data_IF_439625991905
#
_entry.id   IF_439625991905
#
_cell.length_a   1.000
_cell.length_b   1.000
_cell.length_c   1.000
_cell.angle_alpha   90.00
_cell.angle_beta   90.00
_cell.angle_gamma   90.00
#
_symmetry.space_group_name_H-M   'P 1'
#
loop_
_entity.id
_entity.type
_entity.pdbx_description
1 polymer ?
#
# COMPACT_ATOMS: atom_id res chain seq x y z
N UNK A 1 54.11 -24.15 -35.87
CA UNK A 1 52.72 -24.56 -36.67
C UNK A 1 51.89 -23.73 -36.35
N UNK A 2 51.19 -22.81 -37.00
CA UNK A 2 50.15 -22.12 -37.08
C UNK A 2 48.74 -22.82 -36.71
N UNK A 3 47.87 -22.58 -35.41
CA UNK A 3 47.24 -23.26 -35.74
C UNK A 3 46.11 -21.84 -35.50
N UNK A 4 45.35 -21.93 -36.55
CA UNK A 4 44.22 -20.95 -36.69
C UNK A 4 42.98 -21.75 -36.38
N UNK A 5 42.45 -20.83 -34.85
CA UNK A 5 41.09 -20.69 -34.47
C UNK A 5 40.29 -20.52 -35.35
N UNK A 6 39.16 -21.45 -35.66
CA UNK A 6 37.87 -21.01 -36.55
C UNK A 6 36.89 -20.50 -35.40
N UNK A 7 36.27 -20.07 -35.91
CA UNK A 7 34.97 -19.15 -34.87
C UNK A 7 33.45 -19.32 -35.93
N UNK A 8 32.35 -20.10 -35.19
CA UNK A 8 31.54 -20.26 -35.86
C UNK A 8 30.21 -19.45 -34.55
N UNK A 9 29.12 -19.10 -35.22
CA UNK A 9 28.13 -17.83 -34.66
C UNK A 9 26.51 -18.90 -34.84
N UNK A 10 26.19 -19.57 -34.09
CA UNK A 10 24.47 -19.78 -34.33
C UNK A 10 23.39 -19.35 -33.63
N UNK A 11 22.54 -18.86 -33.85
CA UNK A 11 21.08 -18.02 -33.25
C UNK A 11 20.51 -19.32 -33.11
N UNK A 12 19.56 -19.67 -31.83
CA UNK A 12 18.81 -20.24 -31.34
C UNK A 12 17.46 -19.82 -30.76
N UNK A 13 16.25 -19.41 -31.80
CA UNK A 13 15.13 -18.82 -31.30
C UNK A 13 14.29 -19.76 -30.01
N UNK A 14 13.78 -19.08 -28.98
CA UNK A 14 13.07 -19.65 -28.27
C UNK A 14 12.02 -20.86 -29.19
N UNK A 15 11.28 -21.63 -28.40
CA UNK A 15 10.50 -22.34 -29.43
C UNK A 15 8.60 -21.39 -28.94
N UNK A 16 8.75 -20.70 -28.81
CA UNK A 16 7.15 -19.76 -28.65
C UNK A 16 7.09 -20.10 -26.91
N UNK A 17 5.91 -20.90 -26.75
CA UNK A 17 5.29 -20.72 -25.54
C UNK A 17 5.54 -21.79 -24.54
N UNK A 18 6.97 -22.35 -24.84
CA UNK A 18 7.62 -23.43 -24.15
C UNK A 18 8.62 -22.37 -22.76
N UNK A 19 8.51 -22.71 -21.94
CA UNK A 19 9.35 -21.63 -20.57
C UNK A 19 10.67 -22.07 -21.32
N UNK A 20 11.44 -23.46 -21.49
CA UNK A 20 12.89 -22.93 -21.50
C UNK A 20 12.88 -24.24 -22.97
N UNK A 21 14.15 -24.39 -23.30
CA UNK A 21 14.53 -25.47 -24.23
C UNK A 21 15.48 -25.43 -24.16
N UNK A 22 16.59 -26.79 -24.08
CA UNK A 22 17.77 -26.80 -23.97
C UNK A 22 18.37 -27.82 -25.23
N UNK A 23 19.62 -26.83 -25.60
CA UNK A 23 20.15 -27.02 -27.12
C UNK A 23 21.41 -27.59 -26.79
N UNK A 24 21.81 -28.98 -27.35
CA UNK A 24 22.91 -29.58 -27.38
C UNK A 24 24.00 -29.13 -28.59
N UNK A 25 25.29 -28.97 -28.56
CA UNK A 25 26.06 -28.24 -29.25
C UNK A 25 27.03 -29.34 -28.95
N UNK A 26 27.39 -30.14 -30.30
CA UNK A 26 28.55 -31.21 -30.69
C UNK A 26 29.69 -30.35 -31.34
N UNK A 27 31.12 -30.03 -30.76
CA UNK A 27 32.11 -29.67 -31.70
C UNK A 27 32.96 -30.81 -32.39
N UNK A 28 33.08 -30.74 -33.47
CA UNK A 28 34.42 -31.88 -34.04
C UNK A 28 35.28 -31.23 -34.86
N UNK A 29 36.68 -31.26 -34.11
CA UNK A 29 37.39 -30.76 -34.67
C UNK A 29 38.48 -32.00 -35.23
N UNK A 30 39.19 -31.72 -36.12
CA UNK A 30 40.13 -32.30 -37.07
C UNK A 30 41.32 -31.53 -37.42
N UNK A 31 42.15 -32.21 -36.65
CA UNK A 31 43.76 -31.86 -37.33
C UNK A 31 44.37 -31.85 -38.22
N UNK A 32 45.81 -31.20 -38.67
CA UNK A 32 46.35 -31.28 -40.20
C UNK A 32 47.26 -32.26 -40.32
N UNK A 33 47.12 -33.47 -39.37
CA UNK A 33 47.45 -35.11 -39.22
C UNK A 33 46.11 -36.15 -39.11
N UNK A 34 45.22 -35.50 -39.61
CA UNK A 34 43.83 -35.80 -39.41
C UNK A 34 43.18 -36.37 -38.12
N UNK A 35 43.56 -36.15 -37.41
CA UNK A 35 43.24 -36.19 -35.98
C UNK A 35 41.72 -35.77 -35.45
N UNK A 36 40.96 -36.26 -34.80
CA UNK A 36 39.55 -36.08 -34.29
C UNK A 36 39.37 -35.81 -33.08
N UNK A 37 39.02 -34.54 -32.66
CA UNK A 37 38.49 -34.60 -30.95
C UNK A 37 37.22 -34.03 -31.08
N UNK A 38 35.99 -34.41 -30.01
CA UNK A 38 35.25 -33.44 -29.97
C UNK A 38 34.55 -33.01 -28.79
N UNK A 39 33.81 -32.17 -28.55
CA UNK A 39 33.44 -31.51 -27.68
C UNK A 39 31.93 -31.58 -27.43
N UNK A 40 31.12 -31.95 -26.08
CA UNK A 40 29.88 -31.26 -26.50
C UNK A 40 29.21 -30.12 -25.27
N UNK A 41 28.20 -28.94 -25.95
CA UNK A 41 28.23 -28.29 -24.63
C UNK A 41 26.54 -28.07 -24.81
N UNK A 42 26.15 -27.72 -23.61
CA UNK A 42 24.57 -27.52 -23.17
C UNK A 42 24.15 -25.92 -23.19
N UNK A 43 23.02 -25.79 -24.09
CA UNK A 43 22.77 -24.20 -23.59
C UNK A 43 21.31 -24.07 -23.57
N UNK A 44 21.24 -23.81 -22.27
CA UNK A 44 19.21 -23.24 -22.13
C UNK A 44 18.82 -22.26 -22.74
N UNK A 45 18.23 -22.10 -23.47
CA UNK A 45 17.40 -20.88 -24.15
C UNK A 45 15.84 -21.01 -24.00
N UNK A 46 15.53 -19.74 -22.54
CA UNK A 46 14.51 -18.77 -22.01
C UNK A 46 13.58 -18.57 -22.77
N UNK A 47 12.65 -18.62 -22.95
CA UNK A 47 11.50 -18.04 -23.47
C UNK A 47 11.24 -16.10 -22.80
N UNK A 48 11.95 -15.17 -22.91
CA UNK A 48 11.42 -13.69 -22.37
C UNK A 48 9.54 -13.51 -22.46
N UNK A 49 9.18 -14.65 -22.74
CA UNK A 49 7.46 -13.94 -23.01
C UNK A 49 7.32 -13.82 -21.55
N UNK A 50 6.32 -13.06 -21.09
CA UNK A 50 5.89 -12.36 -20.04
C UNK A 50 4.65 -13.61 -20.03
N UNK A 51 4.77 -14.18 -19.24
CA UNK A 51 3.76 -15.89 -18.93
C UNK A 51 2.46 -15.25 -18.39
N UNK A 52 1.74 -14.55 -19.90
CA UNK A 52 0.55 -14.36 -19.90
C UNK A 52 -0.65 -15.55 -19.75
N UNK A 53 -0.62 -16.38 -19.37
CA UNK A 53 -1.17 -17.20 -18.93
C UNK A 53 -2.80 -16.69 -18.12
N UNK A 54 -3.54 -16.86 -19.15
CA UNK A 54 -4.92 -16.91 -18.91
C UNK A 54 -5.59 -17.36 -17.48
N UNK A 55 -5.42 -17.01 -16.46
CA UNK A 55 -6.14 -17.03 -14.96
C UNK A 55 -7.49 -17.22 -15.11
N UNK A 56 -7.79 -18.16 -15.32
CA UNK A 56 -9.19 -18.23 -14.92
C UNK A 56 -10.39 -18.88 -13.86
N UNK A 57 -10.45 -17.44 -13.35
CA UNK A 57 -10.99 -17.88 -11.52
C UNK A 57 -12.35 -18.51 -12.33
N UNK A 58 -13.23 -19.61 -11.12
CA UNK A 58 -13.79 -20.43 -11.07
C UNK A 58 -14.99 -19.34 -10.51
N UNK A 59 -16.35 -19.25 -11.08
CA UNK A 59 -17.25 -18.09 -11.10
C UNK A 59 -18.00 -17.95 -9.59
N UNK A 60 -17.66 -19.16 -8.34
CA UNK A 60 -17.60 -18.78 -6.98
C UNK A 60 -17.08 -18.04 -6.40
N UNK A 61 -15.47 -17.68 -6.96
CA UNK A 61 -14.81 -16.94 -5.83
C UNK A 61 -15.58 -15.63 -6.10
N UNK A 62 -16.28 -14.76 -7.33
CA UNK A 62 -16.94 -13.39 -7.24
C UNK A 62 -17.73 -13.92 -6.68
N UNK A 63 -18.63 -14.72 -6.41
CA UNK A 63 -19.62 -15.19 -5.45
C UNK A 63 -19.29 -14.62 -4.11
N UNK A 64 -18.29 -15.50 -3.46
CA UNK A 64 -17.53 -14.92 -2.13
C UNK A 64 -17.32 -13.84 -1.77
N UNK A 65 -16.95 -12.98 -2.95
CA UNK A 65 -15.63 -11.48 -2.81
C UNK A 65 -17.12 -10.52 -2.81
N UNK A 66 -18.00 -10.79 -3.98
CA UNK A 66 -19.58 -10.10 -3.50
C UNK A 66 -20.31 -10.33 -2.29
N UNK A 67 -20.53 -11.51 -1.56
CA UNK A 67 -20.69 -11.94 -0.29
C UNK A 67 -19.79 -11.10 1.07
N UNK A 68 -18.50 -10.90 0.54
CA UNK A 68 -17.64 -10.11 1.69
C UNK A 68 -17.67 -8.71 1.65
N UNK A 69 -17.73 -8.52 0.25
CA UNK A 69 -18.19 -6.61 0.25
C UNK A 69 -19.36 -6.32 0.78
N UNK A 70 -20.43 -7.32 0.88
CA UNK A 70 -22.02 -6.85 0.82
C UNK A 70 -22.11 -6.76 2.30
N UNK A 71 -20.95 -7.84 3.25
CA UNK A 71 -21.05 -7.80 4.88
C UNK A 71 -20.35 -6.61 5.11
N UNK A 72 -19.41 -6.37 4.41
CA UNK A 72 -18.69 -5.24 5.06
C UNK A 72 -19.38 -3.76 5.30
N UNK A 73 -20.30 -3.60 3.94
CA UNK A 73 -20.77 -2.52 3.64
C UNK A 73 -22.07 -2.65 4.66
N UNK A 74 -22.71 -3.50 4.86
CA UNK A 74 -24.14 -3.68 5.58
C UNK A 74 -23.77 -3.13 6.82
N UNK A 75 -22.77 -4.41 7.07
CA UNK A 75 -22.29 -4.21 9.09
C UNK A 75 -21.47 -2.85 9.22
N UNK A 76 -20.74 -1.62 8.21
CA UNK A 76 -20.55 -0.31 8.42
C UNK A 76 -21.48 0.53 8.47
N UNK A 77 -22.49 0.10 7.63
CA UNK A 77 -23.92 0.95 7.10
C UNK A 77 -24.54 1.21 8.67
N UNK A 78 -24.64 -0.20 9.20
CA UNK A 78 -25.53 -0.71 10.18
C UNK A 78 -25.08 0.09 11.79
N UNK A 79 -23.95 -0.06 11.42
CA UNK A 79 -23.02 0.68 12.98
C UNK A 79 -22.77 2.10 12.97
N UNK A 80 -22.87 2.68 11.70
CA UNK A 80 -22.96 4.14 11.64
C UNK A 80 -24.88 4.63 11.90
N UNK A 81 -25.83 3.88 11.30
CA UNK A 81 -26.70 3.78 11.26
C UNK A 81 -27.60 4.35 12.96
N UNK A 82 -26.29 2.96 13.44
CA UNK A 82 -26.73 3.08 14.93
C UNK A 82 -26.26 3.70 16.12
N UNK A 83 -25.38 4.74 15.66
CA UNK A 83 -24.76 5.83 16.15
C UNK A 83 -25.31 7.28 16.42
N UNK A 84 -26.85 7.08 15.80
CA UNK A 84 -27.53 8.44 15.97
C UNK A 84 -27.84 8.97 17.48
N UNK A 85 -26.11 9.27 18.01
CA UNK A 85 -26.01 10.47 18.74
C UNK A 85 -27.85 10.21 19.84
N UNK A 86 -27.43 9.76 20.57
CA UNK A 86 -28.08 9.99 21.67
C UNK A 86 -27.61 11.38 22.33
N UNK A 87 -29.14 12.24 22.80
CA UNK A 87 -28.92 13.71 22.98
C UNK A 87 -27.67 13.50 24.18
N UNK A 88 -26.20 13.84 24.05
CA UNK A 88 -26.09 14.92 24.87
C UNK A 88 -26.54 16.21 25.04
N UNK A 89 -27.31 16.12 26.41
CA UNK A 89 -27.99 17.33 26.39
C UNK A 89 -26.68 18.04 27.09
N UNK A 90 -25.62 19.00 26.54
CA UNK A 90 -25.40 19.47 27.09
C UNK A 90 -26.49 21.41 27.80
N UNK A 91 -27.02 20.60 28.53
CA UNK A 91 -27.68 21.82 29.42
C UNK A 91 -26.77 22.80 29.55
N UNK A 92 -26.91 23.98 28.90
CA UNK A 92 -25.94 25.32 29.59
C UNK A 92 -27.26 25.61 30.43
N UNK A 93 -26.76 25.19 31.80
CA UNK A 93 -27.62 26.12 32.66
C UNK A 93 -27.52 27.68 33.15
N UNK A 94 -28.45 27.82 32.75
CA UNK A 94 -28.98 29.28 32.40
C UNK A 94 -28.64 29.50 34.11
N UNK A 95 -28.52 29.20 35.35
CA UNK A 95 -28.50 29.33 36.85
C UNK A 95 -26.77 29.44 36.76
N UNK A 96 -26.02 28.63 36.16
CA UNK A 96 -24.72 28.80 35.92
C UNK A 96 -24.24 30.16 35.65
N UNK A 97 -25.02 30.32 34.40
CA UNK A 97 -24.53 32.02 33.80
C UNK A 97 -24.86 32.33 34.50
N UNK A 98 -26.22 32.69 35.44
CA UNK A 98 -26.44 33.77 36.69
C UNK A 98 -25.69 33.69 37.93
N UNK A 99 -25.24 32.30 38.01
CA UNK A 99 -24.56 32.24 39.35
C UNK A 99 -22.65 32.79 38.97
N UNK A 100 -22.60 33.03 37.59
CA UNK A 100 -21.26 33.86 37.78
C UNK A 100 -21.17 35.05 36.82
N UNK A 101 -22.84 35.82 36.75
CA UNK A 101 -22.79 37.37 36.45
C UNK A 101 -23.18 37.92 37.63
N UNK A 102 -23.24 37.03 38.44
CA UNK A 102 -23.57 38.51 40.14
C UNK A 102 -22.59 38.29 40.91
N UNK A 103 -21.57 37.23 40.26
CA UNK A 103 -20.63 37.61 41.13
C UNK A 103 -19.09 38.27 41.08
N UNK A 104 -19.14 38.87 39.50
CA UNK A 104 -18.16 39.86 38.95
C UNK A 104 -18.49 41.15 39.54
N UNK A 105 -19.96 41.67 39.20
CA UNK A 105 -20.18 43.54 39.28
C UNK A 105 -20.37 43.83 40.74
N UNK A 106 -20.44 43.26 41.85
CA UNK A 106 -20.50 43.92 43.05
C UNK A 106 -19.43 43.84 44.21
N UNK A 107 -18.57 43.49 44.13
CA UNK A 107 -16.98 43.01 45.21
C UNK A 107 -15.78 43.90 44.85
N UNK A 108 -15.17 44.04 43.86
CA UNK A 108 -14.12 44.55 43.22
C UNK A 108 -14.37 45.98 42.92
N UNK A 109 -15.65 46.68 42.07
CA UNK A 109 -15.93 47.46 42.19
C UNK A 109 -16.17 48.57 42.66
N UNK A 110 -17.03 47.97 43.84
CA UNK A 110 -17.53 48.90 45.22
C UNK A 110 -16.56 48.83 46.09
N UNK A 111 -15.28 48.26 45.89
CA UNK A 111 -14.19 48.43 47.35
C UNK A 111 -13.34 49.56 46.44
N UNK A 112 -13.01 49.35 45.23
CA UNK A 112 -12.23 50.55 44.33
C UNK A 112 -13.56 52.05 44.98
N UNK A 113 -14.27 51.87 44.81
CA UNK A 113 -14.89 53.74 44.72
C UNK A 113 -15.14 53.64 46.18
N UNK A 114 -15.39 52.88 47.15
CA UNK A 114 -15.05 53.05 48.24
C UNK A 114 -13.76 53.65 48.83
N UNK A 115 -12.36 52.87 48.38
CA UNK A 115 -10.75 53.05 48.52
C UNK A 115 -10.43 54.56 47.94
N UNK A 116 -11.31 54.93 47.18
CA UNK A 116 -11.30 56.44 46.02
C UNK A 116 -11.60 57.22 46.93
N UNK A 117 -12.87 57.65 47.86
CA UNK A 117 -13.67 58.12 48.18
C UNK A 117 -13.08 58.64 49.86
N UNK A 118 -12.24 57.05 50.34
CA UNK A 118 -11.49 57.24 51.84
C UNK A 118 -10.07 58.31 51.16
N UNK A 119 -9.68 58.11 50.41
CA UNK A 119 -8.51 58.67 49.91
C UNK A 119 -8.45 59.96 50.11
N UNK A 120 -9.48 60.34 49.09
CA UNK A 120 -10.00 61.73 48.85
C UNK A 120 -10.21 62.28 50.37
N UNK A 121 -10.11 61.85 51.26
CA UNK A 121 -10.92 62.53 52.75
C UNK A 121 -9.77 63.02 53.42
N UNK A 122 -8.63 62.39 53.46
CA UNK A 122 -7.43 62.83 54.09
C UNK A 122 -6.57 63.14 53.40
N UNK A 123 -6.60 64.25 52.44
CA UNK A 123 -5.89 65.22 51.80
C UNK A 123 -6.64 66.67 51.81
#
# INVERSE_FOLDING_TARGET
MNYAATSDSHAYNSTGSTASKTYTITVKVTDNRGQTSTANSAVMVQSSGSSSGNVSFPLYYFGILAALIAAILAGGFLAIRRHKVTHAKLKIDLEAVKSEAGRIENQEFFQSVKDQLKKDKDD
#
